data_IF_777487485797
#
_entry.id   IF_777487485797
#
_cell.length_a   1.000
_cell.length_b   1.000
_cell.length_c   1.000
_cell.angle_alpha   90.00
_cell.angle_beta   90.00
_cell.angle_gamma   90.00
#
_symmetry.space_group_name_H-M   'P 1'
#
loop_
_entity.id
_entity.type
_entity.pdbx_description
1 polymer ?
#
# COMPACT_ATOMS: atom_id res chain seq x y z
N UNK A 1 -15.65 38.20 -13.31
CA UNK A 1 -16.79 38.01 -13.07
C UNK A 1 -17.76 36.92 -12.83
N UNK A 2 -16.55 35.57 -13.38
CA UNK A 2 -17.14 34.55 -13.89
C UNK A 2 -17.39 33.08 -12.43
N UNK A 3 -15.47 33.75 -11.47
CA UNK A 3 -15.75 33.26 -10.14
C UNK A 3 -16.63 33.13 -9.40
N UNK A 4 -17.66 33.95 -9.26
CA UNK A 4 -19.24 34.41 -8.59
C UNK A 4 -20.78 33.57 -9.18
N UNK A 5 -19.98 33.51 -10.90
CA UNK A 5 -20.95 32.39 -11.16
C UNK A 5 -21.17 31.15 -10.77
N UNK A 6 -19.86 31.00 -10.51
CA UNK A 6 -19.63 29.39 -10.16
C UNK A 6 -19.94 29.07 -9.25
N UNK A 7 -19.89 29.89 -7.85
CA UNK A 7 -20.20 29.45 -6.62
C UNK A 7 -21.56 29.03 -6.43
N UNK A 8 -22.85 29.80 -6.80
CA UNK A 8 -24.02 29.81 -7.01
C UNK A 8 -24.39 28.86 -7.93
N UNK A 9 -23.53 28.25 -8.78
CA UNK A 9 -24.25 27.23 -9.86
C UNK A 9 -23.79 25.62 -9.07
N UNK A 10 -23.45 25.86 -7.83
CA UNK A 10 -23.38 24.88 -6.71
C UNK A 10 -21.87 23.63 -7.25
N UNK A 11 -21.23 24.17 -8.48
CA UNK A 11 -20.21 23.23 -9.17
C UNK A 11 -18.77 24.09 -7.83
N UNK A 12 -19.36 23.01 -6.82
CA UNK A 12 -17.76 23.23 -5.81
C UNK A 12 -16.87 22.47 -6.93
N UNK A 13 -16.12 22.90 -6.93
CA UNK A 13 -14.49 22.42 -7.13
C UNK A 13 -14.40 21.03 -6.24
N UNK A 14 -14.08 20.58 -7.22
CA UNK A 14 -14.33 18.81 -6.03
C UNK A 14 -13.16 19.19 -5.03
N UNK A 15 -13.90 18.87 -3.41
CA UNK A 15 -12.91 19.20 -2.26
C UNK A 15 -11.80 18.03 -2.43
N UNK A 16 -10.38 18.57 -2.57
CA UNK A 16 -9.96 17.64 -2.57
C UNK A 16 -9.71 16.50 -1.52
N UNK A 17 -10.50 15.38 -1.27
CA UNK A 17 -11.10 14.33 -0.26
C UNK A 17 -9.33 13.79 0.01
N UNK A 18 -8.62 14.74 0.98
CA UNK A 18 -7.38 14.33 1.66
C UNK A 18 -7.92 13.17 2.32
N UNK A 19 -8.03 12.29 1.52
CA UNK A 19 -8.14 10.66 1.97
C UNK A 19 -6.68 10.65 2.12
N UNK A 20 -6.30 10.69 3.41
CA UNK A 20 -4.94 9.67 3.81
C UNK A 20 -4.77 8.77 3.37
N UNK A 21 -5.05 8.22 2.23
CA UNK A 21 -4.94 6.85 1.56
C UNK A 21 -3.28 6.88 1.14
N UNK A 22 -3.35 5.42 2.13
CA UNK A 22 -1.92 5.00 2.32
C UNK A 22 -1.14 4.58 0.84
N UNK A 23 -1.41 5.53 -0.49
CA UNK A 23 -1.44 5.53 -2.02
C UNK A 23 0.23 5.92 -1.81
N UNK A 24 0.89 6.43 -1.26
CA UNK A 24 2.14 6.85 -1.22
C UNK A 24 3.21 5.76 -0.21
N UNK A 25 2.64 5.45 0.64
CA UNK A 25 3.62 3.95 1.48
C UNK A 25 3.11 2.87 1.00
N UNK A 26 4.51 2.48 0.84
CA UNK A 26 4.98 1.11 0.23
C UNK A 26 5.94 0.36 1.09
N UNK A 27 4.48 -0.57 1.61
CA UNK A 27 4.94 -1.57 3.09
C UNK A 27 5.56 -2.36 2.31
N UNK A 28 6.81 -3.02 2.87
CA UNK A 28 7.42 -4.01 2.63
C UNK A 28 8.02 -5.11 3.75
N UNK A 29 7.50 -6.43 3.46
CA UNK A 29 8.16 -6.91 4.45
C UNK A 29 9.01 -8.46 4.32
N UNK A 30 9.87 -7.91 4.95
CA UNK A 30 11.17 -8.86 4.51
C UNK A 30 11.21 -10.00 5.46
N UNK A 31 11.63 -11.42 5.14
CA UNK A 31 12.22 -12.41 5.75
C UNK A 31 13.66 -12.75 5.32
N UNK A 32 14.09 -12.90 6.64
CA UNK A 32 15.63 -13.02 6.15
C UNK A 32 15.98 -14.55 7.06
N UNK A 33 16.50 -15.62 6.61
CA UNK A 33 16.79 -16.81 6.96
C UNK A 33 15.79 -17.63 6.73
N UNK A 34 16.13 -18.98 7.18
CA UNK A 34 15.59 -20.39 6.42
C UNK A 34 13.91 -19.94 7.32
N UNK A 35 14.36 -19.16 8.93
CA UNK A 35 12.76 -19.29 9.72
C UNK A 35 11.67 -18.28 8.82
N UNK A 36 12.82 -17.24 8.27
CA UNK A 36 12.42 -16.15 7.61
C UNK A 36 11.65 -16.40 6.44
N UNK A 37 11.80 -17.04 5.76
CA UNK A 37 11.56 -17.66 4.53
C UNK A 37 9.99 -18.63 4.67
N UNK A 38 9.93 -19.65 5.80
CA UNK A 38 9.04 -20.12 6.66
C UNK A 38 7.83 -19.08 6.57
N UNK A 39 8.42 -18.03 7.17
CA UNK A 39 7.25 -17.00 7.84
C UNK A 39 6.20 -16.37 6.68
N UNK A 40 7.41 -15.71 5.44
CA UNK A 40 7.03 -15.52 4.37
C UNK A 40 5.83 -16.24 3.60
N UNK A 41 6.53 -17.74 3.23
CA UNK A 41 5.40 -18.90 2.48
C UNK A 41 4.43 -18.82 3.51
N UNK A 42 4.41 -18.85 4.78
CA UNK A 42 2.93 -18.42 5.65
C UNK A 42 2.06 -17.46 5.30
N UNK A 43 3.03 -16.15 5.43
CA UNK A 43 2.12 -15.16 5.14
C UNK A 43 1.19 -15.00 3.90
N UNK A 44 1.98 -15.72 2.57
CA UNK A 44 1.70 -16.05 1.55
C UNK A 44 0.58 -16.57 1.46
N UNK A 45 0.69 -18.16 2.05
CA UNK A 45 -0.89 -18.65 1.77
C UNK A 45 -2.21 -18.22 2.92
N UNK A 46 -1.87 -17.15 4.33
CA UNK A 46 -2.65 -16.79 4.53
C UNK A 46 -3.36 -15.32 3.55
N UNK A 47 -2.95 -15.38 2.70
CA UNK A 47 -3.25 -14.25 1.72
C UNK A 47 -3.04 -12.68 2.08
N UNK A 48 -1.88 -12.39 2.90
CA UNK A 48 -2.11 -11.29 3.26
C UNK A 48 -1.51 -10.09 2.46
N UNK A 49 -2.63 -8.74 2.10
CA UNK A 49 -2.28 -8.22 1.56
C UNK A 49 -1.83 -6.74 2.18
N UNK A 50 -1.39 -5.81 1.05
CA UNK A 50 -1.28 -4.21 1.77
C UNK A 50 0.39 -4.41 2.15
N UNK A 51 0.93 -5.12 1.94
CA UNK A 51 2.45 -5.25 2.17
C UNK A 51 2.86 -6.37 0.88
N UNK A 52 4.20 -6.29 0.21
CA UNK A 52 4.99 -6.48 -0.33
C UNK A 52 5.99 -7.73 0.30
N UNK A 53 6.19 -8.91 -0.07
CA UNK A 53 6.54 -10.35 0.21
C UNK A 53 7.77 -10.26 -0.34
N UNK A 54 8.95 -10.60 0.63
CA UNK A 54 10.62 -10.68 0.24
C UNK A 54 11.20 -11.29 1.43
N UNK A 55 12.13 -12.62 0.66
CA UNK A 55 12.50 -13.43 1.37
C UNK A 55 13.70 -13.81 0.85
N UNK A 56 15.16 -13.11 2.13
CA UNK A 56 16.34 -13.25 1.76
C UNK A 56 16.76 -14.16 2.14
N UNK A 57 17.58 -15.25 1.54
CA UNK A 57 18.47 -16.41 2.21
C UNK A 57 19.85 -16.50 1.31
N UNK A 58 20.75 -16.93 2.29
CA UNK A 58 22.28 -17.42 1.76
C UNK A 58 22.50 -19.05 1.35
N UNK A 59 21.57 -19.73 1.56
CA UNK A 59 21.27 -20.77 1.70
C UNK A 59 20.30 -20.92 0.67
N UNK A 60 20.50 -21.55 -0.76
CA UNK A 60 19.39 -21.87 -1.62
C UNK A 60 18.64 -22.90 -1.62
N UNK A 61 18.88 -23.89 -0.67
CA UNK A 61 18.02 -25.28 -0.20
C UNK A 61 16.29 -24.93 0.35
N UNK A 62 16.46 -23.77 0.54
CA UNK A 62 15.38 -23.69 1.71
C UNK A 62 14.59 -22.38 0.62
#
# INVERSE_FOLDING_TARGET
MDSLIKSVLGEREPAQDSSFGSDQIKIVTVGIGGAGNNTINRLIRSGVKGTELLAVNTDRQH
#
